data_IF_419569883689
#
_entry.id   IF_419569883689
#
_cell.length_a   1.000
_cell.length_b   1.000
_cell.length_c   1.000
_cell.angle_alpha   90.00
_cell.angle_beta   90.00
_cell.angle_gamma   90.00
#
_symmetry.space_group_name_H-M   'P 1'
#
loop_
_entity.id
_entity.type
_entity.pdbx_description
1 polymer ?
#
# COMPACT_ATOMS: atom_id res chain seq x y z
N UNK A 1 2.34 -6.24 23.23
CA UNK A 1 3.31 -5.33 22.71
C UNK A 1 2.40 -5.10 21.37
N UNK A 2 2.60 -3.84 20.85
CA UNK A 2 1.89 -3.62 19.54
C UNK A 2 3.03 -4.04 18.09
N UNK A 3 2.40 -4.68 17.10
CA UNK A 3 2.41 -5.38 15.62
C UNK A 3 3.60 -4.35 15.20
N UNK A 4 4.75 -4.67 14.90
CA UNK A 4 5.68 -3.24 13.87
C UNK A 4 4.87 -4.21 12.11
N UNK A 5 4.96 -3.19 11.59
CA UNK A 5 4.58 -3.57 10.25
C UNK A 5 5.18 -2.32 9.06
N UNK A 6 6.46 -2.86 8.62
CA UNK A 6 7.30 -1.61 7.90
C UNK A 6 7.19 -2.65 6.46
N UNK A 7 6.80 -0.96 5.46
CA UNK A 7 6.64 -1.08 3.93
C UNK A 7 8.47 -1.21 4.16
N UNK A 8 8.75 -2.52 2.81
CA UNK A 8 9.91 -1.97 2.16
C UNK A 8 9.86 -1.66 0.78
N UNK A 9 10.50 -1.63 0.27
CA UNK A 9 10.54 -1.24 -1.40
C UNK A 9 12.05 -1.77 -2.25
N UNK A 10 11.95 -2.19 -3.47
CA UNK A 10 13.18 -3.08 -3.72
C UNK A 10 14.18 -1.63 -4.04
N UNK A 11 14.40 -0.73 -4.05
CA UNK A 11 15.19 0.35 -4.44
C UNK A 11 16.44 0.73 -3.09
N UNK A 12 16.13 -0.17 -2.15
CA UNK A 12 16.71 -0.53 -0.90
C UNK A 12 18.09 -1.25 -1.35
N UNK A 13 18.09 -1.62 -2.58
CA UNK A 13 19.12 -2.49 -2.84
C UNK A 13 19.80 -2.39 -3.87
N UNK A 14 21.45 -2.62 -3.85
CA UNK A 14 22.21 -1.70 -5.18
C UNK A 14 22.07 -2.95 -6.25
N UNK A 15 21.64 -4.02 -6.16
CA UNK A 15 21.82 -5.56 -6.78
C UNK A 15 20.35 -6.15 -6.95
N UNK A 16 19.43 -5.90 -7.27
CA UNK A 16 18.09 -6.89 -7.33
C UNK A 16 18.49 -8.51 -7.27
N UNK A 17 19.72 -8.72 -8.07
CA UNK A 17 20.14 -10.48 -8.53
C UNK A 17 20.67 -10.70 -6.97
N UNK A 18 20.94 -9.54 -6.36
CA UNK A 18 21.62 -10.05 -4.71
C UNK A 18 21.22 -8.96 -3.56
N UNK A 19 20.13 -9.48 -2.97
CA UNK A 19 19.35 -8.33 -2.48
C UNK A 19 19.63 -8.57 -0.86
N UNK A 20 20.91 -9.63 -0.69
CA UNK A 20 21.07 -10.29 1.02
C UNK A 20 21.98 -8.73 1.67
N UNK A 21 22.79 -8.18 0.95
CA UNK A 21 23.01 -7.01 1.54
C UNK A 21 22.21 -5.94 2.50
N UNK A 22 21.65 -5.56 1.19
CA UNK A 22 20.10 -4.33 1.58
C UNK A 22 19.25 -4.79 2.56
N UNK A 23 18.70 -5.99 2.69
CA UNK A 23 18.07 -7.20 3.64
C UNK A 23 18.82 -6.58 5.09
N UNK A 24 19.88 -7.54 4.60
CA UNK A 24 20.97 -7.36 6.57
C UNK A 24 20.85 -5.74 7.04
N UNK A 25 21.13 -4.68 5.79
CA UNK A 25 20.44 -3.25 5.91
C UNK A 25 19.50 -3.06 7.09
N UNK A 26 18.65 -2.84 6.45
CA UNK A 26 17.28 -3.33 6.83
C UNK A 26 17.00 -3.66 8.15
N UNK A 27 17.64 -4.61 8.66
CA UNK A 27 16.82 -5.33 9.63
C UNK A 27 18.25 -5.10 10.49
N UNK A 28 19.29 -4.77 10.34
CA UNK A 28 20.13 -3.82 11.38
C UNK A 28 19.62 -2.41 11.75
N UNK A 29 19.07 -1.81 10.68
CA UNK A 29 18.56 -0.35 11.14
C UNK A 29 17.54 0.15 11.81
N UNK A 30 16.82 -1.20 11.50
CA UNK A 30 15.68 -0.97 12.48
C UNK A 30 15.33 -1.87 14.19
N UNK A 31 16.32 -2.65 14.22
CA UNK A 31 16.31 -3.61 15.21
C UNK A 31 16.16 -3.10 16.07
N UNK A 32 15.67 -2.17 16.91
CA UNK A 32 15.26 -1.32 18.11
C UNK A 32 13.89 -1.59 18.17
N UNK A 33 13.37 -1.03 16.70
CA UNK A 33 11.72 -1.23 16.38
C UNK A 33 11.06 -2.88 16.14
N UNK A 34 11.63 -3.70 15.95
CA UNK A 34 11.37 -5.18 15.54
C UNK A 34 11.86 -5.88 17.08
N UNK A 35 12.70 -5.43 18.05
CA UNK A 35 12.79 -6.02 19.05
C UNK A 35 11.91 -6.34 20.12
N UNK A 36 11.22 -7.68 20.31
CA UNK A 36 10.26 -8.24 20.91
C UNK A 36 9.28 -8.51 20.37
N UNK A 37 8.81 -7.80 19.02
CA UNK A 37 7.59 -8.03 18.46
C UNK A 37 7.04 -8.67 17.63
N UNK A 38 5.88 -8.90 17.30
CA UNK A 38 5.30 -9.49 15.60
C UNK A 38 5.97 -8.66 15.03
N UNK A 39 6.69 -9.41 14.04
CA UNK A 39 7.42 -8.41 12.56
C UNK A 39 6.32 -8.92 11.83
N UNK A 40 5.90 -7.57 10.76
CA UNK A 40 5.04 -7.97 9.39
C UNK A 40 5.92 -6.80 8.54
N UNK A 41 6.77 -7.43 7.71
CA UNK A 41 7.44 -6.95 6.31
C UNK A 41 6.52 -6.84 5.21
N UNK A 42 5.89 -5.95 4.73
CA UNK A 42 5.01 -5.93 3.59
C UNK A 42 5.81 -5.02 2.54
N UNK A 43 6.43 -6.33 1.30
CA UNK A 43 7.34 -5.51 0.25
C UNK A 43 5.92 -5.03 -0.61
N UNK A 44 7.05 -4.37 -1.32
CA UNK A 44 6.42 -3.43 -2.21
C UNK A 44 6.79 -3.36 -3.59
N UNK A 45 7.05 -4.27 -4.25
CA UNK A 45 7.76 -4.46 -5.70
C UNK A 45 7.57 -3.48 -6.88
N UNK A 46 6.06 -3.31 -6.69
CA UNK A 46 5.28 -2.86 -8.07
C UNK A 46 3.82 -2.43 -7.32
N UNK A 47 2.69 -2.13 -7.87
CA UNK A 47 1.60 -1.71 -7.90
C UNK A 47 0.23 -2.68 -8.28
N UNK A 48 1.13 -3.42 -7.64
CA UNK A 48 -0.13 -4.93 -8.02
C UNK A 48 -0.49 -5.60 -9.08
N UNK A 49 0.17 -4.78 -10.31
CA UNK A 49 -0.27 -5.55 -11.89
C UNK A 49 1.04 -6.83 -11.91
N UNK A 50 1.61 -6.60 -11.33
CA UNK A 50 2.55 -8.10 -11.36
C UNK A 50 2.24 -9.28 -10.55
N UNK A 51 1.06 -8.96 -9.52
CA UNK A 51 0.00 -10.16 -9.34
C UNK A 51 -1.04 -10.49 -10.60
N UNK A 52 -1.75 -9.34 -11.12
CA UNK A 52 -2.51 -9.27 -11.97
C UNK A 52 -2.28 -9.99 -13.08
N UNK A 53 -1.06 -9.74 -14.22
CA UNK A 53 -0.49 -10.03 -14.56
C UNK A 53 0.52 -11.49 -14.63
N UNK A 54 0.44 -11.97 -13.49
CA UNK A 54 1.31 -13.27 -13.40
C UNK A 54 0.39 -14.62 -14.02
N UNK A 55 1.46 -15.32 -14.57
CA UNK A 55 0.55 -16.34 -15.01
C UNK A 55 1.12 -17.76 -14.58
N UNK A 56 1.79 -17.92 -13.57
CA UNK A 56 2.06 -18.65 -12.70
C UNK A 56 3.98 -19.54 -12.33
N UNK A 57 4.17 -20.46 -11.72
CA UNK A 57 5.26 -20.89 -11.22
C UNK A 57 6.20 -20.86 -13.01
N UNK A 58 5.74 -21.52 -13.15
CA UNK A 58 6.24 -22.15 -15.18
C UNK A 58 6.65 -20.39 -15.64
N UNK A 59 6.16 -19.25 -15.36
CA UNK A 59 6.42 -18.44 -16.00
C UNK A 59 7.56 -16.97 -14.90
N UNK A 60 8.21 -18.03 -14.36
CA UNK A 60 8.99 -16.66 -13.30
C UNK A 60 9.90 -16.45 -14.09
N UNK A 61 10.27 -15.87 -15.08
CA UNK A 61 11.16 -15.46 -16.03
C UNK A 61 10.72 -14.21 -16.46
N UNK A 62 9.27 -14.00 -16.43
CA UNK A 62 8.51 -13.27 -17.30
C UNK A 62 8.80 -12.03 -16.67
N UNK A 63 8.99 -10.80 -17.12
CA UNK A 63 9.10 -9.54 -16.57
C UNK A 63 8.38 -8.98 -16.62
N UNK A 64 8.29 -7.96 -15.15
CA UNK A 64 7.13 -7.23 -15.26
C UNK A 64 7.87 -5.65 -14.79
N UNK A 65 7.24 -4.65 -15.03
CA UNK A 65 7.58 -3.07 -14.37
C UNK A 65 7.21 -3.03 -12.84
N UNK A 66 8.52 -2.82 -11.95
CA UNK A 66 8.40 -2.83 -11.22
C UNK A 66 8.38 -1.20 -10.39
N UNK A 67 8.70 -1.20 -9.41
CA UNK A 67 8.56 0.21 -8.81
C UNK A 67 9.69 1.36 -8.38
N UNK A 68 10.10 1.69 -9.88
CA UNK A 68 11.51 2.27 -10.08
C UNK A 68 10.89 3.59 -10.31
N UNK A 69 9.62 4.21 -10.01
CA UNK A 69 9.57 5.53 -10.38
C UNK A 69 8.97 6.29 -8.72
N UNK A 70 9.24 7.57 -9.11
CA UNK A 70 8.79 8.29 -8.06
C UNK A 70 7.99 9.34 -8.02
N UNK A 71 6.91 8.31 -8.75
CA UNK A 71 5.46 9.17 -9.38
C UNK A 71 4.99 8.32 -10.56
N UNK A 72 3.64 8.54 -10.36
CA UNK A 72 2.54 7.71 -11.36
C UNK A 72 3.33 7.41 -12.75
N UNK A 73 3.69 6.57 -13.31
CA UNK A 73 4.22 5.85 -14.29
C UNK A 73 3.20 5.66 -15.61
N UNK A 74 3.02 6.82 -15.97
CA UNK A 74 1.87 6.88 -17.24
C UNK A 74 2.29 6.15 -18.58
N UNK A 75 3.56 5.58 -18.75
CA UNK A 75 3.90 5.08 -20.02
C UNK A 75 4.00 6.53 -20.94
N UNK A 76 3.42 7.20 -21.36
CA UNK A 76 3.56 8.41 -21.90
C UNK A 76 4.44 9.36 -22.02
N UNK A 77 5.83 9.79 -22.99
CA UNK A 77 6.46 10.34 -22.59
C UNK A 77 6.07 12.20 -22.89
N UNK A 78 5.02 12.32 -23.27
CA UNK A 78 4.09 13.57 -23.36
C UNK A 78 3.53 14.13 -22.03
N UNK A 79 2.93 13.15 -21.45
CA UNK A 79 2.61 13.17 -20.14
C UNK A 79 3.60 13.22 -19.18
N UNK A 80 4.81 12.64 -19.29
CA UNK A 80 5.62 12.69 -18.38
C UNK A 80 6.32 14.24 -18.53
N UNK A 81 6.49 14.40 -19.46
CA UNK A 81 6.99 16.00 -19.88
C UNK A 81 6.23 17.30 -19.19
N UNK A 82 4.07 16.71 -19.60
CA UNK A 82 3.55 18.09 -18.85
C UNK A 82 3.75 18.10 -17.43
N UNK A 83 3.84 16.54 -16.77
CA UNK A 83 3.94 16.68 -15.39
C UNK A 83 5.56 17.37 -14.86
N UNK A 84 6.01 17.28 -15.75
CA UNK A 84 7.30 17.70 -15.03
C UNK A 84 7.59 19.13 -14.88
N UNK A 85 6.81 19.68 -16.51
CA UNK A 85 6.82 21.02 -16.74
C UNK A 85 5.68 21.92 -15.76
N UNK A 86 4.95 20.90 -15.13
CA UNK A 86 3.89 21.74 -14.27
C UNK A 86 4.36 22.08 -12.92
N UNK A 87 4.92 20.84 -12.27
CA UNK A 87 6.12 20.47 -11.48
C UNK A 87 7.17 22.08 -11.25
N UNK A 88 7.85 22.07 -12.26
CA UNK A 88 8.80 23.18 -12.50
C UNK A 88 8.14 24.59 -12.36
N UNK A 89 7.09 25.08 -12.97
CA UNK A 89 6.40 25.90 -12.52
C UNK A 89 5.94 26.47 -11.63
N UNK A 90 5.60 25.66 -10.91
CA UNK A 90 4.67 25.59 -9.63
C UNK A 90 5.93 26.33 -8.52
N UNK A 91 7.38 25.56 -8.74
CA UNK A 91 8.13 25.80 -8.25
C UNK A 91 9.18 27.12 -8.25
N UNK A 92 9.00 27.49 -9.48
CA UNK A 92 9.92 29.07 -10.18
C UNK A 92 8.89 29.67 -9.46
N UNK A 93 7.56 29.88 -10.27
CA UNK A 93 6.97 30.86 -9.79
C UNK A 93 6.50 31.14 -8.21
N UNK A 94 7.16 30.71 -7.13
CA UNK A 94 7.09 30.95 -5.81
C UNK A 94 5.85 31.55 -5.24
N UNK A 95 4.39 30.69 -5.34
CA UNK A 95 3.43 30.24 -4.68
C UNK A 95 3.78 30.19 -3.20
N UNK A 96 3.18 30.16 -2.44
CA UNK A 96 4.14 30.38 -1.00
C UNK A 96 4.12 28.83 -0.56
N UNK A 97 5.02 28.05 -0.87
CA UNK A 97 4.96 26.54 -0.70
C UNK A 97 4.08 26.20 -2.07
N UNK A 98 4.51 24.70 -2.34
CA UNK A 98 3.65 24.37 -3.03
C UNK A 98 2.53 23.51 -2.19
N UNK A 99 1.05 23.88 -2.48
CA UNK A 99 -0.09 23.56 -2.05
C UNK A 99 -0.25 22.33 -1.66
N UNK A 100 0.76 21.82 -2.03
CA UNK A 100 0.92 20.23 -1.31
C UNK A 100 2.46 20.46 -1.21
N UNK A 101 3.17 20.07 -0.02
CA UNK A 101 4.38 19.55 -0.04
C UNK A 101 4.92 18.15 -0.63
N UNK A 102 3.90 17.47 -0.80
CA UNK A 102 3.74 15.93 -0.97
C UNK A 102 3.61 15.85 -2.67
N UNK A 103 3.45 17.19 -3.43
CA UNK A 103 3.56 16.79 -4.51
C UNK A 103 4.18 15.95 -5.04
N UNK A 104 3.87 14.87 -5.86
CA UNK A 104 5.03 14.01 -6.98
C UNK A 104 5.69 15.06 -7.62
N UNK A 105 7.16 14.94 -7.20
CA UNK A 105 8.16 15.47 -7.50
C UNK A 105 8.23 15.06 -8.93
N UNK A 106 9.43 15.60 -10.05
CA UNK A 106 9.66 15.60 -11.30
C UNK A 106 9.87 13.88 -11.37
N UNK A 107 8.90 13.55 -12.32
CA UNK A 107 9.09 11.89 -12.40
C UNK A 107 10.92 11.96 -13.06
N UNK A 108 11.36 10.75 -12.55
CA UNK A 108 12.42 10.26 -13.12
C UNK A 108 12.30 8.38 -12.69
N UNK A 109 13.24 7.47 -13.15
CA UNK A 109 13.71 6.30 -12.95
C UNK A 109 14.38 6.68 -12.31
N UNK A 110 14.84 5.86 -10.86
CA UNK A 110 15.66 5.18 -9.99
C UNK A 110 16.48 4.42 -10.39
N UNK A 111 16.10 3.19 -10.88
CA UNK A 111 16.74 2.04 -11.67
C UNK A 111 16.75 1.58 -12.77
N UNK A 112 17.32 1.44 -13.84
CA UNK A 112 17.07 0.45 -14.90
C UNK A 112 17.41 -0.76 -14.99
N UNK A 113 17.84 -1.59 -13.62
CA UNK A 113 17.22 -2.93 -13.37
C UNK A 113 16.13 -3.37 -13.75
N UNK A 114 16.48 -4.98 -14.55
CA UNK A 114 15.35 -5.35 -14.90
C UNK A 114 14.79 -5.61 -13.56
N UNK A 115 13.46 -6.53 -13.23
CA UNK A 115 12.66 -7.37 -12.52
C UNK A 115 11.74 -8.28 -13.14
N UNK A 116 12.09 -9.42 -12.47
CA UNK A 116 11.34 -11.03 -13.37
C UNK A 116 10.58 -11.32 -12.00
N UNK A 117 10.09 -12.53 -12.05
CA UNK A 117 9.36 -13.17 -10.71
C UNK A 117 10.45 -14.42 -10.11
N UNK A 118 11.61 -14.33 -10.64
CA UNK A 118 12.34 -15.58 -9.97
C UNK A 118 13.09 -14.13 -9.30
N UNK A 119 13.90 -13.17 -9.81
CA UNK A 119 14.11 -11.64 -8.86
C UNK A 119 13.47 -11.61 -7.45
N UNK A 120 12.53 -11.67 -7.82
CA UNK A 120 11.25 -11.08 -7.04
C UNK A 120 11.21 -12.31 -6.13
N UNK A 121 11.20 -13.36 -6.06
CA UNK A 121 11.28 -14.78 -5.22
C UNK A 121 12.43 -14.25 -4.39
N UNK A 122 13.84 -14.39 -4.72
CA UNK A 122 15.14 -13.84 -4.41
C UNK A 122 15.12 -13.08 -3.37
N UNK A 123 14.35 -12.05 -3.50
CA UNK A 123 14.05 -10.63 -2.49
C UNK A 123 13.40 -11.06 -0.95
N UNK A 124 12.02 -12.37 -1.30
CA UNK A 124 11.57 -12.71 -0.23
C UNK A 124 12.08 -13.76 0.66
N UNK A 125 12.93 -14.42 -0.39
CA UNK A 125 13.63 -15.38 0.16
C UNK A 125 14.94 -14.92 1.51
N UNK A 126 15.11 -13.73 1.06
CA UNK A 126 16.50 -13.54 1.32
C UNK A 126 16.09 -12.49 2.64
N UNK A 127 14.84 -12.01 2.91
CA UNK A 127 14.27 -11.01 3.86
C UNK A 127 13.79 -12.52 5.11
N UNK A 128 13.23 -13.73 4.41
CA UNK A 128 13.27 -14.23 5.32
C UNK A 128 14.17 -15.24 5.92
N UNK A 129 15.27 -15.20 5.42
CA UNK A 129 16.89 -16.03 5.52
C UNK A 129 17.53 -15.06 7.23
N UNK A 130 17.18 -13.66 5.91
CA UNK A 130 17.86 -13.14 7.64
C UNK A 130 17.18 -12.72 9.10
N UNK A 131 15.87 -12.84 8.63
CA UNK A 131 14.72 -12.87 9.62
C UNK A 131 15.49 -13.97 10.45
N UNK A 132 15.42 -15.48 10.32
CA UNK A 132 15.85 -15.96 10.61
C UNK A 132 17.10 -16.39 11.63
N UNK A 133 18.14 -15.56 10.73
CA UNK A 133 19.38 -15.67 11.11
C UNK A 133 19.23 -14.73 12.68
N UNK A 134 18.46 -13.78 12.53
CA UNK A 134 18.19 -13.07 13.68
C UNK A 134 16.98 -13.76 14.81
N UNK A 135 16.67 -14.82 14.35
CA UNK A 135 15.59 -15.20 15.53
C UNK A 135 14.37 -13.99 15.12
N UNK A 136 13.96 -13.32 14.37
CA UNK A 136 12.98 -12.66 14.23
C UNK A 136 11.67 -13.77 13.55
N UNK A 137 10.21 -13.44 13.93
CA UNK A 137 9.65 -14.06 13.50
C UNK A 137 8.41 -13.01 12.90
N UNK A 138 9.42 -13.31 11.16
CA UNK A 138 8.46 -12.41 10.33
C UNK A 138 7.38 -12.70 9.29
N UNK A 139 6.15 -11.96 9.18
CA UNK A 139 5.42 -12.23 8.00
C UNK A 139 5.57 -11.21 6.97
N UNK A 140 5.71 -11.73 6.02
CA UNK A 140 5.69 -11.55 4.51
C UNK A 140 4.64 -10.81 3.77
N UNK A 141 3.84 -9.47 3.47
CA UNK A 141 3.00 -9.83 3.15
C UNK A 141 3.40 -8.87 1.47
N UNK A 142 2.86 -8.73 0.05
CA UNK A 142 2.57 -8.60 -0.74
C UNK A 142 1.42 -7.55 -1.03
N UNK A 143 2.26 -6.46 -1.54
CA UNK A 143 1.32 -4.66 -1.38
C UNK A 143 1.17 -5.28 -3.22
N UNK A 144 -0.94 -4.51 -3.04
CA UNK A 144 -1.89 -4.71 -3.94
C UNK A 144 -2.65 -2.88 -4.48
N UNK A 145 -2.04 -2.54 -5.07
CA UNK A 145 -2.62 -0.93 -5.79
C UNK A 145 -3.89 -0.85 -6.37
N UNK A 146 -4.78 -0.44 -5.91
CA UNK A 146 -6.00 0.10 -6.68
C UNK A 146 -5.48 0.17 -8.16
N UNK A 147 -4.63 1.45 -8.26
CA UNK A 147 -4.43 2.47 -9.12
C UNK A 147 -2.97 2.30 -9.97
N UNK A 148 -2.23 3.17 -11.09
CA UNK A 148 -1.41 3.02 -11.95
C UNK A 148 -0.05 3.38 -10.78
N UNK A 149 -0.02 3.61 -9.71
CA UNK A 149 1.01 4.11 -8.90
C UNK A 149 1.94 3.53 -9.19
N UNK A 150 3.15 4.61 -9.25
CA UNK A 150 4.90 3.77 -9.52
C UNK A 150 5.44 3.02 -10.00
N UNK A 151 4.69 2.72 -11.06
CA UNK A 151 4.68 1.51 -11.91
C UNK A 151 3.89 1.38 -12.76
N UNK A 152 3.90 1.17 -14.20
CA UNK A 152 3.26 1.25 -15.63
C UNK A 152 2.27 -0.34 -15.23
N UNK A 153 0.69 0.06 -15.15
CA UNK A 153 0.29 -0.86 -15.48
C UNK A 153 -0.43 -1.52 -16.20
N UNK A 154 0.21 -2.72 -17.37
CA UNK A 154 -0.12 -2.95 -18.52
C UNK A 154 -1.73 -3.83 -18.67
N UNK A 155 -1.78 -4.38 -17.31
CA UNK A 155 -3.21 -5.10 -17.21
C UNK A 155 -4.31 -4.07 -17.09
N UNK A 156 -4.17 -3.16 -16.46
CA UNK A 156 -5.17 -2.03 -15.61
C UNK A 156 -5.67 -0.98 -16.74
N UNK A 157 -4.58 -1.10 -16.99
CA UNK A 157 -4.74 0.47 -18.49
C UNK A 157 -4.83 0.01 -19.79
N UNK A 158 -4.23 -1.61 -19.86
CA UNK A 158 -4.29 -1.60 -21.44
C UNK A 158 -5.16 -3.17 -21.65
N UNK A 159 -4.86 -3.89 -20.91
CA UNK A 159 -5.56 -4.64 -21.29
C UNK A 159 -7.32 -5.05 -20.55
N UNK A 160 -7.48 -4.68 -19.49
CA UNK A 160 -9.04 -4.87 -18.74
C UNK A 160 -8.78 -2.89 -18.45
N UNK A 161 -9.20 -2.04 -19.74
CA UNK A 161 -9.34 -0.85 -19.05
C UNK A 161 -11.16 -0.15 -19.13
N UNK A 162 -12.18 -1.64 -19.15
CA UNK A 162 -13.20 -0.97 -18.50
C UNK A 162 -13.00 -1.21 -17.34
N UNK A 163 -12.28 -1.76 -16.13
CA UNK A 163 -12.72 -2.23 -15.17
C UNK A 163 -12.03 -1.27 -14.31
N UNK A 164 -11.25 -0.20 -15.30
CA UNK A 164 -10.24 0.40 -14.56
C UNK A 164 -10.50 2.25 -14.45
N UNK A 165 -11.52 2.03 -14.92
CA UNK A 165 -12.35 3.59 -15.01
C UNK A 165 -11.95 4.28 -13.72
N UNK A 166 -12.02 4.51 -12.71
CA UNK A 166 -11.54 4.70 -11.76
C UNK A 166 -10.87 5.62 -11.42
N UNK A 167 -11.02 7.25 -10.45
CA UNK A 167 -9.85 7.90 -10.53
C UNK A 167 -9.83 8.31 -9.18
N UNK A 168 -7.86 8.85 -9.35
CA UNK A 168 -7.16 8.65 -7.77
C UNK A 168 -7.10 10.49 -7.67
N UNK A 169 -7.37 11.31 -7.07
CA UNK A 169 -6.68 12.23 -6.45
C UNK A 169 -5.24 12.64 -5.70
N UNK A 170 -4.41 12.62 -6.68
CA UNK A 170 -2.94 12.31 -5.91
C UNK A 170 -2.35 13.92 -5.50
N UNK A 171 -3.16 14.17 -4.64
CA UNK A 171 -2.95 15.99 -4.36
C UNK A 171 -2.92 17.14 -4.86
N UNK A 172 -3.63 16.92 -5.58
CA UNK A 172 -4.60 17.80 -6.26
C UNK A 172 -4.57 17.52 -8.24
N UNK A 173 -3.90 16.15 -8.36
CA UNK A 173 -4.36 15.79 -9.64
C UNK A 173 -4.73 14.72 -9.59
N UNK A 174 -5.81 14.41 -10.67
CA UNK A 174 -6.91 13.51 -10.91
C UNK A 174 -6.44 12.29 -12.16
N UNK A 175 -5.77 11.33 -11.64
CA UNK A 175 -5.47 10.26 -12.41
C UNK A 175 -6.51 9.08 -12.55
N UNK A 176 -6.47 8.40 -13.62
CA UNK A 176 -7.41 7.43 -14.02
C UNK A 176 -6.76 6.31 -14.00
N UNK A 177 -7.48 5.06 -14.00
CA UNK A 177 -6.74 4.02 -14.16
C UNK A 177 -7.19 3.36 -12.36
N UNK A 178 -7.74 3.68 -11.57
CA UNK A 178 -8.26 3.03 -10.43
C UNK A 178 -9.39 1.70 -10.64
N UNK A 179 -8.93 0.47 -10.31
CA UNK A 179 -9.64 -0.89 -10.66
C UNK A 179 -11.04 -0.30 -9.66
N UNK A 180 -12.06 -1.21 -10.34
CA UNK A 180 -13.25 -0.94 -9.50
C UNK A 180 -13.84 -2.52 -9.67
N UNK A 181 -14.02 -3.13 -8.35
CA UNK A 181 -14.05 -4.19 -8.44
C UNK A 181 -15.62 -4.54 -8.34
N UNK A 182 -16.22 -4.33 -8.47
CA UNK A 182 -17.53 -4.33 -8.95
C UNK A 182 -18.20 -4.72 -10.31
N UNK A 183 -17.03 -4.31 -11.09
CA UNK A 183 -17.43 -3.90 -12.70
C UNK A 183 -16.81 -5.40 -13.51
N UNK A 184 -17.41 -5.66 -14.28
CA UNK A 184 -17.12 -6.97 -15.28
C UNK A 184 -16.19 -7.02 -16.12
N UNK A 185 -15.23 -8.10 -16.32
CA UNK A 185 -14.43 -8.10 -17.41
C UNK A 185 -14.66 -8.95 -18.98
N UNK A 186 -14.04 -7.86 -19.70
CA UNK A 186 -14.16 -8.46 -20.88
C UNK A 186 -13.36 -10.08 -21.27
N UNK A 187 -14.00 -10.89 -22.13
CA UNK A 187 -13.01 -12.19 -22.40
C UNK A 187 -11.29 -11.75 -22.84
N UNK A 188 -10.54 -12.44 -22.36
CA UNK A 188 -9.18 -12.44 -22.78
C UNK A 188 -8.25 -13.86 -22.90
N UNK A 189 -7.74 -13.76 -23.37
CA UNK A 189 -6.99 -15.54 -23.72
C UNK A 189 -5.23 -15.16 -23.65
N UNK A 190 -4.75 -14.35 -22.40
CA UNK A 190 -3.69 -14.47 -22.13
C UNK A 190 -4.08 -15.70 -20.40
N UNK A 191 -2.68 -16.00 -19.82
CA UNK A 191 -2.71 -17.29 -19.27
C UNK A 191 -2.64 -16.22 -17.49
N UNK A 192 -3.26 -16.82 -16.82
CA UNK A 192 -2.98 -16.24 -15.38
C UNK A 192 -2.74 -17.05 -14.86
N UNK A 193 -2.58 -17.44 -13.56
CA UNK A 193 -2.22 -18.18 -12.46
C UNK A 193 -3.54 -18.68 -11.58
N UNK A 194 -4.49 -17.84 -11.60
CA UNK A 194 -5.93 -18.12 -11.16
C UNK A 194 -6.89 -18.85 -12.59
N UNK A 195 -6.55 -18.22 -13.82
CA UNK A 195 -7.32 -18.20 -15.00
C UNK A 195 -6.38 -19.03 -16.24
N UNK A 196 -6.25 -19.85 -16.34
CA UNK A 196 -4.69 -20.41 -17.51
C UNK A 196 -5.43 -20.55 -18.28
N UNK A 197 -7.11 -21.04 -18.86
CA UNK A 197 -7.60 -20.38 -20.47
C UNK A 197 -7.40 -18.99 -20.48
N UNK A 198 -7.70 -17.67 -19.90
CA UNK A 198 -8.25 -16.10 -20.01
C UNK A 198 -9.18 -16.49 -19.40
N UNK A 199 -9.62 -15.22 -18.80
CA UNK A 199 -10.38 -14.44 -18.38
C UNK A 199 -11.75 -14.81 -19.36
N UNK A 200 -12.71 -15.29 -18.45
CA UNK A 200 -14.20 -15.61 -19.76
C UNK A 200 -15.11 -14.34 -19.35
N UNK A 201 -16.17 -13.93 -20.20
CA UNK A 201 -16.66 -12.74 -20.51
C UNK A 201 -17.33 -12.54 -19.41
N UNK A 202 -17.71 -11.67 -18.65
CA UNK A 202 -18.55 -10.68 -17.93
C UNK A 202 -17.98 -11.25 -16.37
N UNK A 203 -16.35 -11.90 -16.09
CA UNK A 203 -16.32 -12.51 -14.85
C UNK A 203 -16.23 -11.05 -14.49
N UNK A 204 -16.96 -10.84 -12.77
CA UNK A 204 -16.30 -9.77 -12.00
C UNK A 204 -14.96 -9.50 -11.56
N UNK A 205 -14.74 -8.69 -11.55
CA UNK A 205 -13.65 -7.68 -11.43
C UNK A 205 -12.98 -8.68 -10.21
N UNK A 206 -13.41 -8.22 -9.05
CA UNK A 206 -13.11 -8.66 -7.76
C UNK A 206 -13.41 -10.00 -7.33
N UNK A 207 -13.86 -10.93 -7.96
CA UNK A 207 -13.60 -12.50 -8.17
C UNK A 207 -12.33 -12.80 -8.54
N UNK A 208 -11.92 -12.22 -9.90
CA UNK A 208 -10.18 -12.37 -10.57
C UNK A 208 -9.35 -11.83 -9.63
N UNK A 209 -9.49 -10.42 -9.44
CA UNK A 209 -8.38 -10.26 -8.86
C UNK A 209 -8.30 -10.91 -6.97
N UNK A 210 -9.30 -11.48 -6.66
CA UNK A 210 -9.13 -11.73 -5.14
C UNK A 210 -8.52 -13.74 -5.61
N UNK A 211 -9.18 -14.21 -6.94
CA UNK A 211 -8.27 -15.82 -7.00
C UNK A 211 -7.38 -16.29 -7.32
N UNK A 212 -6.87 -14.84 -8.07
CA UNK A 212 -5.16 -14.23 -8.87
C UNK A 212 -4.72 -13.85 -7.72
N UNK A 213 -4.81 -12.94 -6.71
CA UNK A 213 -3.90 -12.76 -5.27
C UNK A 213 -4.12 -14.29 -4.49
N UNK A 214 -4.84 -15.43 -4.27
CA UNK A 214 -4.70 -15.91 -3.50
C UNK A 214 -3.61 -17.03 -4.36
N UNK A 215 -3.72 -17.52 -5.95
CA UNK A 215 -3.12 -18.42 -6.66
C UNK A 215 -1.33 -17.96 -6.40
N UNK A 216 -1.01 -16.36 -6.27
CA UNK A 216 0.17 -15.50 -6.48
C UNK A 216 0.75 -15.81 -5.18
N UNK A 217 -0.29 -15.33 -3.95
CA UNK A 217 0.00 -15.82 -2.21
C UNK A 217 1.14 -16.83 -2.09
N UNK A 218 -0.06 -17.62 -2.79
CA UNK A 218 0.19 -19.68 -2.73
C UNK A 218 1.57 -19.62 -3.23
N UNK A 219 1.88 -19.53 -4.58
CA UNK A 219 2.77 -19.81 -5.48
C UNK A 219 4.33 -19.24 -4.95
N UNK A 220 4.40 -18.05 -4.17
CA UNK A 220 5.50 -17.10 -3.15
C UNK A 220 5.53 -17.51 -2.45
N UNK A 221 4.86 -18.47 -1.30
CA UNK A 221 4.42 -18.50 0.24
C UNK A 221 4.40 -17.95 0.94
N UNK A 222 3.61 -16.76 0.48
CA UNK A 222 3.58 -15.23 1.30
C UNK A 222 2.55 -15.94 2.74
N UNK A 223 2.49 -14.71 3.19
CA UNK A 223 1.68 -14.83 4.54
C UNK A 223 0.37 -13.91 4.80
N UNK A 224 0.62 -13.33 3.31
CA UNK A 224 -0.98 -12.75 2.70
C UNK A 224 -0.19 -11.54 2.00
N UNK A 225 -1.46 -10.55 2.32
CA UNK A 225 -1.49 -9.47 1.44
C UNK A 225 -1.74 -7.96 2.46
N UNK A 226 -1.21 -7.07 2.16
CA UNK A 226 -1.91 -5.36 2.36
C UNK A 226 -2.56 -5.20 0.72
N UNK A 227 -4.03 -4.86 1.20
CA UNK A 227 -4.64 -4.12 -0.07
C UNK A 227 -4.29 -2.37 0.33
N UNK A 228 -3.52 -2.10 -0.89
CA UNK A 228 -3.27 -0.42 -0.80
C UNK A 228 -4.22 0.54 -0.46
N UNK A 229 -4.40 1.64 -0.24
CA UNK A 229 -5.37 2.95 -0.74
C UNK A 229 -6.33 2.78 -1.29
N UNK A 230 -7.75 1.92 0.17
CA UNK A 230 -8.38 1.55 0.17
C UNK A 230 -9.03 0.73 -1.29
N UNK A 231 -7.96 0.33 -1.31
CA UNK A 231 -8.56 -1.09 -2.04
C UNK A 231 -10.04 -1.79 -2.36
N UNK A 232 -10.34 -1.93 -3.23
CA UNK A 232 -12.12 -2.37 -3.55
C UNK A 232 -13.22 -1.26 -3.63
N UNK A 233 -12.50 -0.20 -3.10
CA UNK A 233 -13.14 1.04 -3.31
C UNK A 233 -12.97 1.88 -4.54
N UNK A 234 -13.79 2.94 -5.24
CA UNK A 234 -13.36 4.07 -5.85
C UNK A 234 -13.61 5.10 -5.51
N UNK A 235 -12.98 6.15 -5.92
CA UNK A 235 -13.22 7.57 -5.70
C UNK A 235 -12.09 7.90 -4.72
N UNK A 236 -10.86 8.12 -4.81
CA UNK A 236 -9.84 7.80 -3.32
C UNK A 236 -10.36 9.18 -2.52
N UNK A 237 -9.88 8.47 -1.21
CA UNK A 237 -9.78 9.61 -0.53
C UNK A 237 -11.00 10.82 -0.46
N UNK A 238 -11.59 10.88 -1.52
CA UNK A 238 -12.53 11.89 -1.39
C UNK A 238 -14.12 11.80 -1.52
N UNK A 239 -14.74 11.84 -0.29
CA UNK A 239 -16.47 11.25 -0.38
C UNK A 239 -16.78 11.34 -1.22
N UNK A 240 -16.95 12.60 -1.78
CA UNK A 240 -17.50 13.36 -3.04
C UNK A 240 -17.56 12.47 -4.57
N UNK A 241 -16.24 12.43 -4.47
CA UNK A 241 -15.67 11.62 -6.11
C UNK A 241 -16.70 9.94 -6.17
N UNK A 242 -16.63 9.83 -4.78
CA UNK A 242 -17.34 8.10 -4.46
C UNK A 242 -18.15 7.78 -5.38
N UNK A 243 -18.47 6.56 -6.17
CA UNK A 243 -19.59 6.23 -7.14
C UNK A 243 -21.13 6.33 -5.78
N UNK A 244 -21.97 6.45 -6.07
CA UNK A 244 -23.43 6.45 -5.52
C UNK A 244 -23.25 4.76 -4.77
N UNK A 245 -23.28 4.74 -3.43
CA UNK A 245 -23.44 3.75 -2.31
C UNK A 245 -24.73 3.03 -3.00
N UNK A 246 -25.07 2.42 -3.97
CA UNK A 246 -26.31 1.77 -4.24
C UNK A 246 -26.11 0.17 -3.06
N UNK A 247 -27.49 -0.49 -2.80
CA UNK A 247 -27.32 -2.00 -2.32
C UNK A 247 -27.18 -3.09 -3.27
N UNK A 248 -26.35 -2.94 -4.57
CA UNK A 248 -25.74 -3.86 -5.71
C UNK A 248 -24.13 -3.35 -5.30
N UNK A 249 -23.56 -2.18 -5.27
CA UNK A 249 -22.49 -1.82 -5.39
C UNK A 249 -21.89 -2.40 -3.96
N UNK A 250 -22.70 -1.94 -2.58
CA UNK A 250 -22.51 -2.55 -1.55
C UNK A 250 -22.02 -3.69 -1.28
N UNK A 251 -22.97 -4.58 -2.49
CA UNK A 251 -23.11 -6.15 -2.36
C UNK A 251 -21.98 -6.46 -2.96
N UNK A 252 -21.62 -5.81 -3.95
CA UNK A 252 -20.58 -6.03 -4.73
C UNK A 252 -19.08 -5.87 -4.00
N UNK A 253 -18.96 -4.76 -3.14
CA UNK A 253 -17.49 -4.62 -2.24
C UNK A 253 -17.64 -5.85 -1.28
N UNK A 254 -18.22 -6.05 -0.50
CA UNK A 254 -18.77 -7.19 0.23
C UNK A 254 -18.38 -8.63 -0.33
N UNK A 255 -18.80 -8.41 -1.58
CA UNK A 255 -18.35 -10.34 -2.05
C UNK A 255 -16.96 -10.30 -2.09
N UNK A 256 -16.77 -8.89 -2.94
CA UNK A 256 -14.50 -9.06 -3.13
C UNK A 256 -14.66 -8.98 -1.93
N UNK A 257 -14.41 -8.94 -0.48
CA UNK A 257 -14.07 -9.07 0.44
C UNK A 257 -14.18 -10.33 0.84
N UNK A 258 -15.85 -11.30 0.71
CA UNK A 258 -15.98 -12.36 0.74
C UNK A 258 -14.94 -13.04 -0.05
N UNK A 259 -14.30 -13.13 -1.55
CA UNK A 259 -13.63 -13.82 -2.34
C UNK A 259 -12.45 -13.46 -1.80
N UNK A 260 -11.83 -12.57 -1.05
CA UNK A 260 -10.04 -12.18 -0.75
C UNK A 260 -10.06 -13.33 0.69
N UNK A 261 -10.95 -13.17 1.44
CA UNK A 261 -10.57 -14.20 2.42
C UNK A 261 -11.03 -15.60 2.25
N UNK A 262 -11.96 -16.22 1.28
CA UNK A 262 -12.18 -17.57 1.03
C UNK A 262 -10.62 -17.90 -0.03
N UNK A 263 -10.10 -16.60 -1.00
CA UNK A 263 -8.89 -17.16 -1.68
C UNK A 263 -7.71 -17.49 -0.95
N UNK A 264 -7.40 -16.60 0.28
CA UNK A 264 -6.06 -16.41 1.08
C UNK A 264 -7.08 -17.55 2.19
N UNK A 265 -7.51 -18.10 3.04
CA UNK A 265 -7.56 -19.03 4.06
C UNK A 265 -7.31 -18.29 4.98
N UNK A 266 -6.51 -18.97 5.68
CA UNK A 266 -6.00 -18.32 7.27
C UNK A 266 -4.94 -17.66 7.07
N UNK A 267 -4.53 -17.17 5.72
CA UNK A 267 -3.50 -16.52 5.49
C UNK A 267 -3.77 -14.59 5.56
N UNK A 268 -2.96 -13.61 6.10
CA UNK A 268 -3.14 -12.21 6.35
C UNK A 268 -4.37 -11.45 5.17
N UNK A 269 -4.95 -10.67 5.46
CA UNK A 269 -5.71 -9.82 4.79
C UNK A 269 -5.75 -8.48 5.70
N UNK A 270 -4.81 -7.42 4.84
CA UNK A 270 -4.58 -5.99 5.71
C UNK A 270 -4.75 -5.42 5.02
N UNK A 271 -5.60 -4.34 5.31
CA UNK A 271 -6.22 -2.91 4.37
C UNK A 271 -5.64 -1.85 4.56
N UNK A 272 -5.34 -0.87 3.63
CA UNK A 272 -5.30 0.79 3.96
C UNK A 272 -6.52 1.03 3.68
N UNK A 273 -6.56 1.93 4.49
CA UNK A 273 -7.96 2.69 4.56
C UNK A 273 -7.99 3.82 3.81
N UNK A 274 -9.38 4.35 3.72
CA UNK A 274 -10.05 5.82 3.17
C UNK A 274 -9.37 7.15 3.55
N UNK A 275 -8.74 7.05 4.81
CA UNK A 275 -8.90 8.21 5.94
C UNK A 275 -9.85 8.48 6.51
N UNK A 276 -11.17 7.74 6.70
CA UNK A 276 -12.19 8.16 6.91
C UNK A 276 -12.71 7.06 7.62
N UNK A 277 -13.55 7.70 8.80
CA UNK A 277 -14.85 7.01 9.66
C UNK A 277 -15.53 5.79 9.01
N UNK A 278 -15.68 4.57 9.76
CA UNK A 278 -16.09 3.66 9.25
C UNK A 278 -17.38 3.68 8.65
N UNK A 279 -18.33 5.14 9.58
CA UNK A 279 -19.88 5.68 9.20
C UNK A 279 -19.71 6.09 7.20
N UNK A 280 -18.72 6.94 7.57
CA UNK A 280 -18.66 7.69 6.12
C UNK A 280 -18.22 6.57 5.31
N UNK A 281 -17.23 5.79 5.56
CA UNK A 281 -16.72 4.66 4.05
C UNK A 281 -18.27 3.87 3.89
N UNK A 282 -19.04 3.54 4.79
CA UNK A 282 -20.30 2.95 4.35
C UNK A 282 -21.29 4.10 3.61
N UNK A 283 -21.72 5.38 4.04
CA UNK A 283 -22.33 6.50 3.65
C UNK A 283 -21.80 6.86 2.15
N UNK A 284 -20.60 6.74 1.28
CA UNK A 284 -19.89 6.90 0.49
C UNK A 284 -19.37 6.34 -0.40
N UNK A 285 -18.56 5.10 0.01
CA UNK A 285 -18.30 4.01 -0.69
C UNK A 285 -18.95 2.68 -0.51
N UNK A 286 -19.92 2.26 0.38
CA UNK A 286 -20.56 1.11 0.63
C UNK A 286 -19.25 0.35 1.15
N UNK A 287 -18.91 0.63 2.00
CA UNK A 287 -18.21 -0.65 2.57
C UNK A 287 -18.68 -0.59 3.96
N UNK A 288 -19.39 -2.09 4.01
CA UNK A 288 -20.03 -2.49 5.27
C UNK A 288 -19.32 -3.37 6.26
N UNK A 289 -19.74 -3.39 7.28
CA UNK A 289 -19.35 -3.86 8.75
C UNK A 289 -18.78 -5.29 8.64
N UNK A 290 -19.53 -6.12 7.63
CA UNK A 290 -19.43 -7.31 7.02
C UNK A 290 -18.10 -7.31 6.21
N UNK A 291 -17.63 -6.62 5.36
CA UNK A 291 -16.32 -6.82 5.15
C UNK A 291 -15.17 -6.66 5.35
N UNK A 292 -15.01 -5.33 6.73
CA UNK A 292 -14.11 -5.36 7.30
C UNK A 292 -14.09 -6.40 8.43
N UNK A 293 -15.01 -7.30 8.53
CA UNK A 293 -14.85 -8.54 9.70
C UNK A 293 -14.32 -10.13 8.77
N UNK A 294 -14.19 -9.60 7.31
CA UNK A 294 -12.66 -10.37 6.57
C UNK A 294 -11.45 -9.61 6.70
N UNK A 295 -11.19 -8.90 7.26
CA UNK A 295 -9.47 -7.96 7.39
C UNK A 295 -9.16 -9.04 8.86
N UNK A 296 -7.68 -9.34 8.69
CA UNK A 296 -7.01 -9.30 9.96
C UNK A 296 -6.65 -7.92 10.87
N UNK A 297 -5.96 -7.13 9.91
CA UNK A 297 -5.89 -5.73 10.39
C UNK A 297 -6.28 -4.30 8.93
N UNK A 298 -6.66 -3.22 9.48
CA UNK A 298 -6.80 -2.24 9.06
C UNK A 298 -5.97 -1.47 9.16
N UNK A 299 -4.86 -0.37 8.60
CA UNK A 299 -4.23 0.70 8.49
C UNK A 299 -5.17 1.88 8.70
N UNK A 300 -4.98 2.32 9.46
CA UNK A 300 -5.67 3.80 9.57
C UNK A 300 -4.31 5.10 9.35
N UNK A 301 -4.63 5.14 8.14
CA UNK A 301 -3.30 6.13 7.93
C UNK A 301 -2.71 7.48 8.02
N UNK A 302 -1.99 7.76 8.54
CA UNK A 302 -1.75 9.81 8.98
C UNK A 302 -0.75 10.41 7.92
N UNK A 303 -0.47 9.74 6.71
CA UNK A 303 0.28 10.16 5.68
C UNK A 303 -0.45 11.50 5.46
N UNK A 304 0.34 12.65 5.49
CA UNK A 304 0.37 13.67 5.40
C UNK A 304 -0.01 14.58 4.23
N UNK A 305 -0.29 13.48 3.39
CA UNK A 305 -1.12 14.15 2.14
C UNK A 305 -2.01 14.51 1.84
N UNK A 306 -3.10 13.74 2.38
CA UNK A 306 -4.54 13.88 2.24
C UNK A 306 -5.11 13.84 3.69
N UNK A 307 -4.76 13.57 4.56
CA UNK A 307 -5.86 13.09 6.00
C UNK A 307 -5.86 15.00 6.56
N UNK A 308 -7.11 14.98 6.87
CA UNK A 308 -7.26 16.20 7.78
C UNK A 308 -7.26 15.50 9.02
N UNK A 309 -5.98 16.43 9.53
CA UNK A 309 -5.72 16.12 11.21
C UNK A 309 -6.87 15.49 12.63
N UNK A 310 -7.97 16.19 12.07
CA UNK A 310 -8.74 16.25 13.15
C UNK A 310 -9.69 15.13 12.82
N UNK A 311 -9.60 14.13 11.59
CA UNK A 311 -10.10 12.71 11.37
C UNK A 311 -9.56 11.69 12.34
N UNK A 312 -7.87 12.15 12.17
CA UNK A 312 -7.06 10.94 12.70
C UNK A 312 -7.72 10.04 14.11
N UNK A 313 -7.82 10.93 14.81
CA UNK A 313 -8.33 10.14 16.49
C UNK A 313 -9.66 9.51 15.78
N UNK A 314 -10.71 10.43 15.44
CA UNK A 314 -12.34 9.66 15.34
C UNK A 314 -12.21 8.37 14.01
N UNK A 315 -11.36 8.36 13.33
CA UNK A 315 -11.16 7.53 12.46
C UNK A 315 -10.31 6.20 13.05
N UNK A 316 -9.76 6.22 13.69
CA UNK A 316 -9.23 5.31 14.77
C UNK A 316 -10.36 4.27 15.29
N UNK A 317 -10.81 5.54 16.52
CA UNK A 317 -11.88 5.38 17.29
C UNK A 317 -13.30 4.21 16.72
N UNK A 318 -13.33 4.83 15.44
CA UNK A 318 -14.18 4.08 14.59
C UNK A 318 -14.23 2.80 13.90
N UNK A 319 -12.99 2.45 13.57
CA UNK A 319 -12.15 0.73 13.57
C UNK A 319 -12.38 0.03 14.08
N UNK A 320 -11.62 1.14 15.51
CA UNK A 320 -11.56 -0.05 16.64
C UNK A 320 -13.26 -0.27 17.11
N UNK A 321 -13.81 0.34 17.17
CA UNK A 321 -15.45 0.01 17.27
C UNK A 321 -15.91 -1.44 16.39
N UNK A 322 -15.77 -1.32 14.95
CA UNK A 322 -16.03 -2.27 14.84
C UNK A 322 -15.72 -4.11 15.16
N UNK A 323 -15.01 -4.29 16.10
CA UNK A 323 -14.87 -5.63 16.69
C UNK A 323 -13.86 -6.56 15.76
N UNK A 324 -13.66 -5.91 14.48
CA UNK A 324 -13.08 -7.04 13.70
C UNK A 324 -11.69 -6.91 13.80
N UNK A 325 -11.09 -6.31 12.15
CA UNK A 325 -10.13 -5.87 12.27
C UNK A 325 -9.16 -5.26 13.41
N UNK A 326 -7.50 -5.59 13.67
CA UNK A 326 -6.90 -5.33 14.23
C UNK A 326 -6.35 -3.66 13.63
N UNK A 327 -6.67 -2.66 14.98
CA UNK A 327 -6.21 -0.92 14.15
C UNK A 327 -4.61 -1.36 14.06
N UNK A 328 -3.92 -0.78 12.77
CA UNK A 328 -2.81 -0.27 12.86
C UNK A 328 -2.64 0.74 12.78
N UNK A 329 -1.37 1.75 13.27
CA UNK A 329 -1.10 3.12 13.29
C UNK A 329 -0.52 3.89 12.21
N UNK A 330 -1.11 4.36 11.17
CA UNK A 330 0.28 5.05 10.25
C UNK A 330 0.97 6.09 10.85
N UNK A 331 2.28 5.62 10.87
CA UNK A 331 3.48 6.64 11.02
C UNK A 331 4.32 7.28 9.72
N UNK A 332 3.78 8.63 9.77
CA UNK A 332 4.76 9.04 8.61
C UNK A 332 5.74 9.85 8.97
N UNK A 333 7.21 9.55 7.84
CA UNK A 333 8.17 9.64 7.84
C UNK A 333 8.54 9.97 7.15
N UNK A 334 8.48 9.44 5.95
CA UNK A 334 9.32 9.19 4.33
C UNK A 334 8.28 8.87 3.65
N UNK A 335 8.21 8.75 2.42
CA UNK A 335 7.47 8.14 1.06
C UNK A 335 8.03 8.12 -0.04
N UNK A 336 8.00 6.22 -0.27
CA UNK A 336 9.19 5.67 -1.08
C UNK A 336 8.88 6.18 -2.55
N UNK A 337 7.25 6.89 -2.76
CA UNK A 337 6.88 7.48 -3.64
C UNK A 337 6.44 8.50 -4.06
N UNK A 338 6.61 9.73 -2.87
CA UNK A 338 6.90 11.16 -3.07
C UNK A 338 8.01 11.89 -2.50
N UNK A 339 8.37 12.67 -2.83
CA UNK A 339 9.45 13.44 -2.66
C UNK A 339 8.95 14.47 -1.45
N UNK A 340 9.32 13.79 -0.02
CA UNK A 340 8.71 14.78 1.19
C UNK A 340 9.34 13.67 2.35
N UNK A 341 9.63 14.91 3.65
CA UNK A 341 10.09 14.38 4.73
C UNK A 341 9.37 14.51 5.87
N UNK A 342 8.46 14.01 6.28
CA UNK A 342 6.94 14.81 7.13
C UNK A 342 7.58 15.68 8.44
N UNK A 343 9.06 14.67 9.07
CA UNK A 343 9.73 15.45 10.03
C UNK A 343 10.77 16.99 9.87
N UNK A 344 10.77 16.93 8.77
CA UNK A 344 11.13 18.47 7.65
C UNK A 344 10.15 18.96 7.00
N UNK A 345 9.37 18.98 6.52
CA UNK A 345 8.49 19.16 5.68
C UNK A 345 7.10 19.33 6.36
N UNK A 346 6.68 18.65 7.14
CA UNK A 346 5.71 18.96 7.98
C UNK A 346 5.31 18.35 9.50
N UNK A 347 6.49 19.08 10.50
CA UNK A 347 6.66 19.19 11.43
C UNK A 347 5.55 19.43 12.32
N UNK A 348 4.36 19.53 11.61
CA UNK A 348 3.14 19.51 13.13
C UNK A 348 2.37 18.48 12.73
N UNK A 349 1.92 17.55 11.50
CA UNK A 349 1.83 16.70 11.31
C UNK A 349 2.34 15.65 12.06
N UNK A 350 3.76 16.10 12.15
CA UNK A 350 4.88 14.84 12.44
C UNK A 350 4.67 15.18 13.73
N UNK A 351 4.56 15.65 14.30
CA UNK A 351 4.38 16.07 16.36
C UNK A 351 3.23 15.32 16.36
N UNK A 352 2.22 16.07 15.95
CA UNK A 352 0.41 15.35 16.14
C UNK A 352 0.63 13.96 15.83
N UNK A 353 0.87 13.32 15.13
CA UNK A 353 0.41 11.56 15.13
C UNK A 353 1.33 11.22 16.15
N UNK A 354 2.22 11.51 16.99
CA UNK A 354 2.91 11.21 18.04
C UNK A 354 2.11 11.44 19.46
N UNK A 355 1.55 12.59 19.51
CA UNK A 355 0.73 13.06 20.42
C UNK A 355 -0.45 11.96 20.76
N UNK A 356 -1.39 11.76 19.21
CA UNK A 356 -2.00 10.82 19.44
C UNK A 356 -1.38 9.29 20.24
N UNK A 357 -0.61 8.88 19.75
CA UNK A 357 0.28 7.84 19.62
C UNK A 357 0.18 7.66 21.38
N UNK A 358 0.76 8.80 22.01
CA UNK A 358 1.47 9.58 22.98
C UNK A 358 0.05 9.11 24.51
N UNK A 359 -1.58 9.12 23.43
CA UNK A 359 -2.48 9.64 24.44
C UNK A 359 -3.19 9.14 23.77
N UNK A 360 -4.06 9.96 23.08
CA UNK A 360 -6.26 8.90 23.05
C UNK A 360 -6.15 7.97 22.28
N UNK A 361 -5.29 8.18 21.14
CA UNK A 361 -5.43 6.77 20.17
C UNK A 361 -4.24 5.53 21.05
N UNK A 362 -3.66 5.30 21.89
CA UNK A 362 -2.82 4.49 22.01
C UNK A 362 -3.88 3.12 22.71
N UNK A 363 -4.75 3.42 23.16
CA UNK A 363 -5.67 2.28 23.74
C UNK A 363 -6.65 1.38 22.84
N UNK A 364 -6.55 2.01 21.36
CA UNK A 364 -7.09 1.31 20.17
C UNK A 364 -6.24 0.70 19.28
N UNK A 365 -5.32 0.83 19.42
CA UNK A 365 -3.86 0.56 18.84
C UNK A 365 -3.40 -0.79 18.73
N UNK A 366 -3.33 -1.36 17.54
CA UNK A 366 -2.32 -2.87 18.13
C UNK A 366 -1.47 -3.23 17.26
N UNK A 367 -1.16 -1.96 16.57
CA UNK A 367 0.31 -2.11 15.42
C UNK A 367 0.83 -0.67 15.08
N UNK A 368 1.71 -0.35 14.59
CA UNK A 368 2.47 1.02 13.90
C UNK A 368 2.67 0.04 12.16
N UNK A 369 2.10 1.21 11.86
CA UNK A 369 2.99 0.73 10.37
C UNK A 369 3.51 2.43 9.64
N UNK A 370 4.81 1.86 9.23
CA UNK A 370 5.48 3.15 8.32
C UNK A 370 5.94 2.75 7.00
N UNK A 371 6.51 2.94 6.01
CA UNK A 371 7.58 3.19 4.81
C UNK A 371 8.72 2.93 5.60
N UNK A 372 9.69 2.26 5.41
CA UNK A 372 11.20 1.82 5.71
C UNK A 372 11.78 2.28 4.72
N UNK A 373 11.49 2.93 3.71
CA UNK A 373 12.94 3.92 3.06
C UNK A 373 12.11 5.12 2.34
N UNK A 374 13.07 5.99 1.62
CA UNK A 374 12.00 6.77 0.35
C UNK A 374 12.38 6.33 -0.48
N UNK A 375 12.17 8.26 -1.58
CA UNK A 375 12.25 7.72 -2.60
C UNK A 375 13.85 7.08 -3.44
N UNK A 376 14.47 6.96 -2.49
CA UNK A 376 16.38 6.78 -3.29
C UNK A 376 16.64 5.29 -2.34
N UNK A 377 15.35 4.70 -1.58
CA UNK A 377 16.17 3.55 -1.33
C UNK A 377 16.95 3.89 0.54
N UNK A 378 17.04 5.18 0.76
CA UNK A 378 17.53 5.32 2.02
C UNK A 378 16.45 5.35 3.10
N UNK A 379 16.60 4.83 4.19
CA UNK A 379 15.79 4.20 5.80
C UNK A 379 15.77 5.60 6.37
N UNK A 380 14.35 5.48 7.09
CA UNK A 380 14.03 6.45 8.06
C UNK A 380 15.42 7.29 8.93
N UNK A 381 15.88 8.45 9.04
CA UNK A 381 16.84 8.69 9.88
C UNK A 381 16.61 8.47 11.38
N UNK A 382 17.85 8.26 11.89
CA UNK A 382 17.64 7.32 13.40
C UNK A 382 17.37 8.12 13.84
N UNK A 383 17.18 9.51 14.40
CA UNK A 383 17.05 10.99 14.80
C UNK A 383 15.36 10.72 15.39
N UNK A 384 14.34 10.59 14.23
CA UNK A 384 13.15 10.81 14.13
C UNK A 384 12.70 9.43 14.68
N UNK A 385 13.42 8.26 14.45
CA UNK A 385 13.31 6.75 14.61
C UNK A 385 13.03 6.88 16.12
N UNK A 386 14.49 6.83 16.56
CA UNK A 386 14.18 6.59 17.86
C UNK A 386 13.24 7.70 19.05
N UNK A 387 13.14 9.15 18.84
CA UNK A 387 11.88 9.91 18.99
C UNK A 387 10.66 9.54 19.36
N UNK A 388 10.30 8.46 18.34
CA UNK A 388 8.82 8.08 17.73
C UNK A 388 8.81 6.91 18.58
N UNK A 389 9.70 5.78 18.96
CA UNK A 389 10.06 4.81 19.55
C UNK A 389 9.85 4.42 21.07
N UNK A 390 10.19 5.98 21.30
CA UNK A 390 10.37 6.24 22.91
C UNK A 390 8.78 6.55 23.05
N UNK A 391 8.12 7.44 22.17
CA UNK A 391 6.37 7.66 22.34
C UNK A 391 5.82 5.83 22.21
N UNK A 392 6.16 5.41 21.45
CA UNK A 392 5.26 3.96 21.10
C UNK A 392 5.82 3.08 22.82
N UNK A 393 6.69 3.01 22.85
CA UNK A 393 7.27 2.00 24.24
C UNK A 393 6.63 2.54 25.85
N UNK A 394 6.24 4.22 25.62
CA UNK A 394 5.37 4.54 26.45
C UNK A 394 4.01 4.67 26.32
N UNK A 395 3.31 4.40 25.05
CA UNK A 395 1.73 3.85 25.23
C UNK A 395 1.66 2.37 25.41
N UNK A 396 3.09 1.58 25.23
CA UNK A 396 2.59 0.35 25.40
C UNK A 396 2.78 -0.43 27.32
N UNK A 397 3.66 0.67 28.11
CA UNK A 397 3.49 0.17 29.33
C UNK A 397 1.99 0.60 29.78
N UNK A 398 2.37 -0.37 30.96
CA UNK A 398 0.98 -0.64 31.89
C UNK A 398 0.54 1.09 32.53
N UNK A 399 -0.23 1.00 31.78
CA UNK A 399 -0.68 2.38 32.89
C UNK A 399 -0.72 2.44 34.50
N UNK A 400 0.06 2.59 35.53
CA UNK A 400 0.13 2.52 36.62
C UNK A 400 -0.68 2.73 37.61
#
# INVERSE_FOLDING_TARGET
MMEAVLWLTPKVFDDLTDPAPGVAAFFEHYAAYLDGRPVTVVFCPSNGDHILGYAGPDHRRDRFDWARYNCYAHGDPGLTRAHNRDWLTRVREGGERSFNPYSAGPMFTVSEQPMDYEILAGCYAAIRAEAARRSIAVRLLEYLEPGPEFCRSEWKTVRHPEVSAGTADAGGHVIPGVLDVTMALHADENVYAAYPAGVPEGLPAGDFVAAQTGAYVADFGLDGILLGNQFGLVGFWDPARAPAPTPERTAGVARFFDRMRDALGDRQLYWMDTYWRAEVEMSAWGMPASAYARMDAVLVCTFAVLVERTEILPNVRSKAALGGPRVLYGLDFVDPWYWYRTHLDDRRTYLYQRELLAGPAAAHVGGFSFFANDTFGHFVPEGPLTETLAVILAAEAPSQ
#
